data_IF_716755813318
#
_entry.id   IF_716755813318
#
_cell.length_a   1.000
_cell.length_b   1.000
_cell.length_c   1.000
_cell.angle_alpha   90.00
_cell.angle_beta   90.00
_cell.angle_gamma   90.00
#
_symmetry.space_group_name_H-M   'P 1'
#
loop_
_entity.id
_entity.type
_entity.pdbx_description
1 polymer ?
#
# COMPACT_ATOMS: atom_id res chain seq x y z
N UNK A 1 -11.66 8.31 7.11
CA UNK A 1 -12.66 8.59 6.16
C UNK A 1 -12.48 7.76 4.80
N UNK A 2 -11.45 7.58 4.05
CA UNK A 2 -11.25 6.69 3.19
C UNK A 2 -11.65 5.28 3.61
N UNK A 3 -11.31 4.78 4.61
CA UNK A 3 -11.80 3.22 5.41
C UNK A 3 -12.87 3.29 5.30
N UNK A 4 -13.46 4.32 5.88
CA UNK A 4 -15.08 4.16 6.07
C UNK A 4 -16.25 4.05 4.88
N UNK A 5 -15.44 4.99 3.45
CA UNK A 5 -16.02 4.87 2.55
C UNK A 5 -15.75 3.37 2.02
N UNK A 6 -15.04 2.34 2.29
CA UNK A 6 -14.96 0.98 2.08
C UNK A 6 -15.62 0.20 2.50
N UNK A 7 -15.47 0.28 4.00
CA UNK A 7 -15.71 -0.71 4.98
C UNK A 7 -16.92 -0.67 5.74
N UNK A 8 -17.71 0.74 6.12
CA UNK A 8 -18.98 0.48 6.56
C UNK A 8 -19.83 0.75 5.63
N UNK A 9 -21.24 0.52 6.07
CA UNK A 9 -22.63 0.21 5.71
C UNK A 9 -22.98 1.39 5.36
N UNK A 10 -22.89 2.31 5.67
CA UNK A 10 -23.45 4.08 5.85
C UNK A 10 -22.05 5.03 5.97
N UNK A 11 -21.39 4.78 5.08
CA UNK A 11 -20.04 5.88 5.27
C UNK A 11 -20.48 7.25 4.82
N UNK A 12 -21.19 7.47 4.26
CA UNK A 12 -21.94 8.90 4.29
C UNK A 12 -22.58 9.73 5.82
N UNK A 13 -22.67 8.48 6.41
CA UNK A 13 -23.66 9.20 7.57
C UNK A 13 -22.52 8.87 8.92
N UNK A 14 -21.82 8.01 8.84
CA UNK A 14 -20.45 8.38 9.56
C UNK A 14 -19.57 9.36 9.39
N UNK A 15 -19.55 9.98 8.07
CA UNK A 15 -18.74 11.41 7.81
C UNK A 15 -19.30 12.14 8.75
N UNK A 16 -21.08 12.56 8.03
CA UNK A 16 -21.56 13.63 9.26
C UNK A 16 -21.73 13.53 10.06
N UNK A 17 -21.84 12.41 10.68
CA UNK A 17 -21.90 12.21 11.87
C UNK A 17 -20.24 12.47 12.91
N UNK A 18 -19.27 12.62 12.12
CA UNK A 18 -17.69 12.79 12.54
C UNK A 18 -17.60 14.40 12.24
N UNK A 19 -18.10 14.81 11.41
CA UNK A 19 -18.92 16.46 11.20
C UNK A 19 -19.02 17.20 12.49
N UNK A 20 -20.66 16.43 12.73
CA UNK A 20 -21.36 16.97 13.42
C UNK A 20 -20.76 16.55 15.03
N UNK A 21 -19.50 15.89 15.55
CA UNK A 21 -18.65 15.59 16.77
C UNK A 21 -17.61 16.63 16.66
N UNK A 22 -17.04 17.01 15.92
CA UNK A 22 -16.50 18.08 15.33
C UNK A 22 -16.79 20.00 15.83
N UNK A 23 -18.00 20.00 15.38
CA UNK A 23 -18.75 20.93 15.74
C UNK A 23 -19.22 21.10 17.15
N UNK A 24 -19.46 19.32 17.72
CA UNK A 24 -20.05 20.00 19.12
C UNK A 24 -19.06 19.83 19.77
N UNK A 25 -18.10 19.36 20.23
CA UNK A 25 -17.10 18.73 20.78
C UNK A 25 -15.83 19.60 21.00
N UNK A 26 -14.90 20.06 19.62
CA UNK A 26 -14.06 20.35 19.21
C UNK A 26 -14.47 22.03 18.34
N UNK A 27 -15.56 23.04 18.51
CA UNK A 27 -16.14 24.17 17.97
C UNK A 27 -15.53 24.07 16.69
N UNK A 28 -15.27 22.98 15.45
CA UNK A 28 -15.16 23.40 14.46
C UNK A 28 -15.86 23.18 13.25
N UNK A 29 -16.62 24.31 13.03
CA UNK A 29 -17.43 23.97 11.80
C UNK A 29 -17.77 23.97 10.37
N UNK A 30 -17.65 22.84 9.89
CA UNK A 30 -17.69 22.63 8.07
C UNK A 30 -18.61 22.79 7.80
N UNK A 31 -19.06 23.96 6.91
CA UNK A 31 -20.42 23.96 6.09
C UNK A 31 -20.57 23.44 5.26
N UNK A 32 -21.70 22.67 5.50
CA UNK A 32 -22.57 21.83 4.86
C UNK A 32 -22.25 21.87 2.97
N UNK A 33 -22.26 22.55 2.05
CA UNK A 33 -21.54 22.36 1.06
C UNK A 33 -20.44 21.96 0.33
N UNK A 34 -18.96 22.04 1.75
CA UNK A 34 -18.13 21.68 1.74
C UNK A 34 -17.93 20.04 2.21
N UNK A 35 -18.91 19.73 3.24
CA UNK A 35 -18.84 18.23 3.27
C UNK A 35 -19.27 17.56 2.53
N UNK A 36 -20.48 18.10 1.53
CA UNK A 36 -21.09 17.40 0.65
C UNK A 36 -19.84 17.65 -0.60
N UNK A 37 -19.31 18.53 -0.73
CA UNK A 37 -17.94 18.27 -2.16
C UNK A 37 -17.54 17.10 -1.70
N UNK A 38 -16.63 17.15 -0.30
CA UNK A 38 -15.83 16.20 0.30
C UNK A 38 -16.45 14.74 0.08
N UNK A 39 -17.64 14.52 0.00
CA UNK A 39 -18.69 13.06 -0.03
C UNK A 39 -18.77 13.04 -1.33
N UNK A 40 -18.72 13.80 -2.49
CA UNK A 40 -18.72 13.79 -4.13
C UNK A 40 -17.58 13.09 -4.32
N UNK A 41 -16.08 13.92 -3.61
CA UNK A 41 -14.97 13.30 -4.35
C UNK A 41 -14.33 11.82 -3.65
N UNK A 42 -15.17 11.39 -2.56
CA UNK A 42 -14.81 10.05 -1.97
C UNK A 42 -15.16 9.65 -2.56
N UNK A 43 -16.55 9.60 -3.25
CA UNK A 43 -17.36 8.19 -4.30
C UNK A 43 -16.51 8.44 -5.78
N UNK A 44 -16.01 9.36 -6.04
CA UNK A 44 -15.59 9.68 -7.28
C UNK A 44 -14.57 8.67 -7.77
N UNK A 45 -13.47 8.97 -6.34
CA UNK A 45 -12.07 8.00 -6.20
C UNK A 45 -12.30 6.65 -5.49
N UNK A 46 -13.24 6.63 -4.84
CA UNK A 46 -13.70 5.35 -4.47
C UNK A 46 -13.52 3.63 -5.45
N UNK A 47 -13.89 3.87 -6.74
CA UNK A 47 -13.35 2.55 -7.94
C UNK A 47 -11.90 2.76 -7.91
N UNK A 48 -11.03 3.60 -7.82
CA UNK A 48 -9.81 3.72 -8.20
C UNK A 48 -9.14 2.84 -6.81
N UNK A 49 -9.82 3.29 -5.61
CA UNK A 49 -8.99 2.44 -5.04
C UNK A 49 -9.29 1.05 -4.21
N UNK A 50 -10.89 0.77 -4.41
CA UNK A 50 -10.88 -0.83 -4.56
C UNK A 50 -10.16 -0.83 -5.80
N UNK A 51 -10.07 -1.15 -6.95
CA UNK A 51 -8.65 -1.67 -7.38
C UNK A 51 -6.83 -1.90 -7.15
N UNK A 52 -6.76 -0.17 -6.62
CA UNK A 52 -5.86 -0.39 -5.98
C UNK A 52 -5.15 -1.45 -5.22
N UNK A 53 -6.48 -1.35 -4.32
CA UNK A 53 -6.42 -2.82 -3.09
C UNK A 53 -6.52 -4.24 -3.67
N UNK A 54 -7.45 -4.52 -5.13
CA UNK A 54 -7.16 -5.84 -5.53
C UNK A 54 -5.55 -5.47 -5.96
N UNK A 55 -5.37 -4.71 -6.75
CA UNK A 55 -3.52 -4.91 -6.77
C UNK A 55 -2.62 -4.89 -5.86
N UNK A 56 -2.84 -4.45 -4.79
CA UNK A 56 -1.87 -4.80 -3.79
C UNK A 56 -2.02 -6.11 -3.12
N UNK A 57 -3.33 -6.50 -2.61
CA UNK A 57 -3.68 -8.23 -2.22
C UNK A 57 -3.32 -9.00 -3.31
N UNK A 58 -2.96 -8.99 -4.58
CA UNK A 58 -2.05 -9.90 -5.45
C UNK A 58 -0.90 -10.11 -4.99
N UNK A 59 -0.40 -8.40 -5.01
CA UNK A 59 1.13 -8.56 -4.34
C UNK A 59 1.41 -8.74 -3.26
N UNK A 60 0.61 -8.99 -2.05
CA UNK A 60 0.87 -9.28 -1.53
C UNK A 60 1.00 -11.13 -1.42
N UNK A 61 0.67 -12.00 -2.03
CA UNK A 61 0.95 -13.04 -2.53
C UNK A 61 1.92 -13.22 -2.82
N UNK A 62 2.73 -12.80 -3.57
CA UNK A 62 4.07 -12.75 -4.08
C UNK A 62 5.20 -12.00 -2.97
N UNK A 63 4.78 -11.22 -1.90
CA UNK A 63 5.34 -10.71 -0.56
C UNK A 63 5.19 -12.07 0.15
N UNK A 64 4.19 -12.83 0.58
CA UNK A 64 4.42 -13.68 1.19
C UNK A 64 4.97 -15.38 1.06
N UNK A 65 5.11 -15.33 -0.36
CA UNK A 65 5.64 -16.61 -0.99
C UNK A 65 6.75 -16.16 -0.89
N UNK A 66 8.04 -15.22 -0.69
CA UNK A 66 9.46 -14.93 -0.62
C UNK A 66 9.27 -14.48 1.54
N UNK A 67 8.52 -13.72 1.69
CA UNK A 67 8.59 -13.55 3.13
C UNK A 67 8.45 -15.00 3.69
N UNK A 68 8.34 -16.35 3.09
CA UNK A 68 8.41 -17.56 3.91
C UNK A 68 9.29 -18.42 3.50
N UNK A 69 10.24 -18.23 2.59
CA UNK A 69 11.39 -18.64 2.00
C UNK A 69 12.26 -18.74 3.04
N UNK A 70 13.53 -19.83 3.49
CA UNK A 70 14.47 -19.92 4.23
C UNK A 70 15.52 -19.19 3.58
N UNK A 71 15.38 -17.86 3.06
CA UNK A 71 16.62 -17.55 2.73
C UNK A 71 16.72 -16.06 2.94
N UNK A 72 18.27 -15.51 2.81
CA UNK A 72 18.57 -14.54 3.43
C UNK A 72 17.66 -13.17 2.94
N UNK A 73 17.39 -12.32 3.47
CA UNK A 73 17.01 -10.69 2.98
C UNK A 73 17.40 -10.76 1.72
N UNK A 74 18.62 -10.49 1.58
CA UNK A 74 19.68 -10.03 0.37
C UNK A 74 18.92 -11.04 -1.22
N UNK A 75 18.69 -12.38 -1.07
CA UNK A 75 18.65 -13.14 -1.94
C UNK A 75 16.98 -13.27 -1.78
N UNK A 76 16.22 -12.50 -0.79
CA UNK A 76 14.43 -12.66 -1.32
C UNK A 76 14.46 -11.35 -2.37
N UNK A 77 15.15 -10.17 -1.28
CA UNK A 77 14.88 -8.83 -2.02
C UNK A 77 15.39 -9.22 -4.18
N UNK A 78 16.54 -10.04 -4.09
CA UNK A 78 17.19 -10.30 -5.20
C UNK A 78 16.06 -10.95 -6.27
N UNK A 79 15.20 -11.99 -5.65
CA UNK A 79 14.16 -13.31 -5.70
C UNK A 79 13.20 -12.15 -6.53
N UNK A 80 12.77 -11.44 -5.55
CA UNK A 80 11.51 -10.81 -5.94
C UNK A 80 11.54 -10.14 -6.80
N UNK A 81 12.35 -9.04 -6.55
CA UNK A 81 12.82 -8.24 -8.34
C UNK A 81 13.12 -8.91 -9.35
N UNK A 82 13.60 -10.25 -9.15
CA UNK A 82 13.68 -10.96 -10.45
C UNK A 82 12.31 -11.37 -10.65
N UNK A 83 11.86 -12.32 -10.46
CA UNK A 83 10.29 -12.45 -10.63
C UNK A 83 9.66 -10.98 -10.93
N UNK A 84 9.43 -9.96 -10.46
CA UNK A 84 8.55 -8.71 -11.20
C UNK A 84 9.12 -8.62 -12.27
N UNK A 85 10.20 -8.38 -12.51
CA UNK A 85 10.43 -8.05 -14.25
C UNK A 85 10.42 -9.02 -14.54
N UNK A 86 10.98 -10.19 -14.37
CA UNK A 86 10.44 -11.60 -15.53
C UNK A 86 9.46 -12.47 -16.17
N UNK A 87 8.48 -12.06 -14.94
CA UNK A 87 7.08 -12.15 -15.03
C UNK A 87 6.22 -11.02 -15.69
N UNK A 88 6.87 -9.74 -16.01
CA UNK A 88 6.49 -8.54 -16.34
C UNK A 88 5.08 -7.99 -15.80
N UNK A 89 5.42 -8.06 -14.49
CA UNK A 89 4.42 -7.35 -13.24
C UNK A 89 4.23 -5.90 -12.64
N UNK A 90 3.67 -5.08 -12.48
CA UNK A 90 4.11 -3.76 -12.57
C UNK A 90 4.76 -4.18 -11.14
N UNK A 91 5.51 -2.39 -10.91
CA UNK A 91 6.69 -2.39 -9.37
C UNK A 91 5.57 -1.45 -8.88
N UNK A 92 4.76 -2.20 -8.13
CA UNK A 92 3.87 -1.34 -6.74
C UNK A 92 4.96 -1.26 -5.36
N UNK A 93 5.82 0.38 -5.98
CA UNK A 93 6.70 0.80 -5.13
C UNK A 93 6.29 0.58 -3.48
N UNK A 94 4.92 1.13 -3.32
CA UNK A 94 5.19 1.13 -1.81
C UNK A 94 5.05 -0.65 -1.43
N UNK A 95 4.17 -1.31 -2.14
CA UNK A 95 3.93 -3.00 -1.79
C UNK A 95 5.47 -3.53 -1.97
N UNK A 96 6.45 -2.88 -3.29
CA UNK A 96 7.43 -3.90 -3.05
C UNK A 96 8.39 -3.50 -2.03
N UNK A 97 8.33 -2.21 -1.23
CA UNK A 97 9.39 -1.71 -0.60
C UNK A 97 9.19 -2.21 1.23
N UNK A 98 7.46 -2.25 1.17
CA UNK A 98 7.13 -3.02 2.22
C UNK A 98 7.27 -4.22 2.68
N UNK A 99 7.21 -5.21 1.22
CA UNK A 99 7.98 -6.70 1.70
C UNK A 99 8.98 -6.73 1.98
N UNK A 100 9.97 -5.81 1.33
CA UNK A 100 11.11 -5.57 1.79
C UNK A 100 11.83 -6.04 3.29
N UNK A 101 10.75 -4.74 3.92
CA UNK A 101 10.82 -4.06 5.38
C UNK A 101 10.22 -5.49 5.98
N UNK A 102 9.23 -6.19 5.57
CA UNK A 102 8.53 -7.63 5.77
C UNK A 102 9.98 -8.75 6.00
N UNK A 103 10.55 -9.00 5.18
CA UNK A 103 11.66 -10.20 4.77
C UNK A 103 12.62 -9.59 6.38
N UNK A 104 13.20 -7.95 6.28
CA UNK A 104 13.84 -7.74 7.64
C UNK A 104 13.56 -8.23 8.26
N UNK A 105 12.40 -8.00 8.79
CA UNK A 105 11.72 -7.94 10.28
C UNK A 105 11.66 -9.33 10.67
N UNK A 106 11.57 -10.06 9.66
CA UNK A 106 11.35 -11.60 10.34
C UNK A 106 13.05 -12.82 10.41
N UNK A 107 14.06 -11.66 9.78
CA UNK A 107 15.25 -12.70 10.21
C UNK A 107 16.08 -11.47 10.54
N UNK A 108 15.54 -10.32 11.64
CA UNK A 108 16.22 -9.24 12.10
C UNK A 108 15.14 -9.23 13.18
N UNK A 109 14.16 -9.93 14.24
CA UNK A 109 13.10 -9.29 15.31
C UNK A 109 13.64 -9.12 16.17
N UNK A 110 15.21 -9.33 17.15
CA UNK A 110 15.29 -8.29 18.14
C UNK A 110 15.49 -6.64 17.48
N UNK A 111 15.35 -6.48 16.14
CA UNK A 111 15.04 -4.84 16.09
C UNK A 111 14.16 -4.06 16.01
N UNK A 112 12.87 -4.77 16.09
CA UNK A 112 11.48 -4.75 15.74
C UNK A 112 11.12 -4.37 17.43
N UNK A 113 10.19 -3.48 17.62
CA UNK A 113 9.31 -3.74 18.74
C UNK A 113 8.66 -5.33 18.54
N UNK A 114 8.38 -6.16 20.21
CA UNK A 114 7.64 -7.31 19.60
C UNK A 114 5.95 -7.57 19.38
N UNK A 115 5.22 -6.24 19.39
CA UNK A 115 3.98 -6.31 18.60
C UNK A 115 4.18 -5.95 16.77
N UNK A 116 5.26 -5.39 17.02
CA UNK A 116 5.36 -5.47 14.98
C UNK A 116 5.52 -6.70 14.42
N UNK A 117 6.81 -7.46 15.49
CA UNK A 117 6.82 -9.07 15.00
C UNK A 117 5.43 -9.96 14.86
N UNK A 118 4.91 -9.65 15.68
CA UNK A 118 3.77 -10.34 16.26
C UNK A 118 2.70 -10.32 14.82
N UNK A 119 2.61 -8.85 14.49
CA UNK A 119 1.70 -8.33 13.66
C UNK A 119 2.19 -8.51 12.01
N UNK A 120 3.12 -8.59 11.71
CA UNK A 120 3.92 -9.04 10.19
C UNK A 120 3.78 -10.50 10.44
N UNK A 121 4.06 -11.45 11.43
CA UNK A 121 4.13 -12.60 11.37
C UNK A 121 2.98 -13.31 10.87
N UNK A 122 1.79 -12.75 11.85
CA UNK A 122 0.75 -12.98 11.58
C UNK A 122 -0.26 -12.42 10.55
N UNK A 123 -0.15 -10.93 9.74
CA UNK A 123 -0.08 -10.72 8.36
C UNK A 123 -0.20 -11.09 7.03
N UNK A 124 1.83 -12.05 7.71
CA UNK A 124 2.56 -13.00 7.05
C UNK A 124 2.33 -14.28 6.24
N UNK A 125 1.63 -15.09 7.54
CA UNK A 125 0.70 -15.82 7.69
C UNK A 125 0.21 -16.50 6.72
N UNK A 126 0.15 -17.90 5.97
CA UNK A 126 -0.91 -19.07 4.81
C UNK A 126 -1.77 -19.48 5.45
N UNK A 127 -3.12 -19.24 4.92
CA UNK A 127 -4.29 -19.97 5.00
C UNK A 127 -4.18 -20.84 3.98
N UNK A 128 -4.41 -22.04 4.79
CA UNK A 128 -4.85 -23.59 3.95
C UNK A 128 -6.13 -23.00 3.04
N UNK A 129 -6.87 -22.34 3.70
CA UNK A 129 -8.25 -22.29 2.73
C UNK A 129 -8.13 -21.15 1.92
N UNK A 130 -7.88 -21.20 0.63
CA UNK A 130 -8.09 -20.17 -0.30
C UNK A 130 -8.70 -19.20 -0.40
N UNK A 131 -10.12 -19.22 0.17
CA UNK A 131 -11.33 -18.02 0.31
C UNK A 131 -10.49 -17.32 2.09
N UNK A 132 -10.48 -17.81 2.59
CA UNK A 132 -9.71 -17.20 3.89
C UNK A 132 -8.69 -16.74 3.64
N UNK A 133 -7.61 -17.01 3.17
CA UNK A 133 -6.60 -15.96 2.71
C UNK A 133 -6.76 -15.36 1.68
N UNK A 134 -7.54 -14.69 0.47
CA UNK A 134 -7.97 -13.99 -0.03
C UNK A 134 -8.99 -13.03 0.54
N UNK A 135 -9.60 -12.89 1.57
CA UNK A 135 -10.40 -12.15 2.98
C UNK A 135 -9.37 -11.76 3.53
N UNK A 136 -8.40 -12.33 3.96
CA UNK A 136 -7.15 -12.09 5.09
C UNK A 136 -6.47 -10.77 3.77
N UNK A 137 -5.94 -11.22 2.82
CA UNK A 137 -4.98 -10.42 1.62
C UNK A 137 -5.57 -9.22 1.66
N UNK A 138 -6.99 -9.56 1.23
CA UNK A 138 -7.75 -8.09 0.76
C UNK A 138 -8.00 -7.08 2.10
N UNK A 139 -8.18 -7.51 3.32
CA UNK A 139 -7.78 -6.82 4.20
C UNK A 139 -6.62 -6.23 4.77
N UNK A 140 -5.77 -6.94 4.31
CA UNK A 140 -4.24 -6.45 4.84
C UNK A 140 -4.44 -5.14 3.80
N UNK A 141 -4.49 -5.48 2.58
CA UNK A 141 -4.62 -4.34 1.64
C UNK A 141 -5.15 -3.06 1.75
N UNK A 142 -6.28 -3.67 2.18
CA UNK A 142 -7.28 -2.46 2.95
C UNK A 142 -6.30 -1.37 3.64
N UNK A 143 -5.82 -1.78 4.74
CA UNK A 143 -6.17 -1.25 5.71
C UNK A 143 -4.17 -0.31 5.45
N UNK A 144 -3.87 -1.12 4.68
CA UNK A 144 -2.36 -0.47 3.95
C UNK A 144 -2.46 0.88 3.05
N UNK A 145 -3.72 0.46 2.41
CA UNK A 145 -3.96 1.52 1.17
C UNK A 145 -4.22 2.96 1.65
N UNK A 146 -4.59 2.49 3.28
CA UNK A 146 -4.65 4.46 4.02
C UNK A 146 -3.35 5.42 3.83
N UNK A 147 -2.15 4.72 3.13
CA UNK A 147 -1.20 4.97 2.59
C UNK A 147 -0.88 5.93 1.41
N UNK A 148 -1.49 5.25 0.44
CA UNK A 148 -1.61 5.20 -0.95
C UNK A 148 -2.62 6.28 -1.20
N UNK A 149 -3.77 6.10 -0.86
CA UNK A 149 -5.09 6.96 -0.89
C UNK A 149 -5.22 8.66 -0.68
N UNK A 150 -4.47 8.74 -0.13
CA UNK A 150 -3.85 10.51 0.48
C UNK A 150 -3.90 11.21 -0.88
N UNK A 151 -2.62 10.63 -1.38
CA UNK A 151 -2.16 10.78 -2.64
C UNK A 151 -3.14 11.04 -4.09
N UNK A 152 -4.13 9.97 -4.13
CA UNK A 152 -4.95 9.73 -5.22
C UNK A 152 -5.93 10.33 -4.76
N UNK A 153 -6.45 11.26 -3.59
CA UNK A 153 -7.74 12.20 -3.33
C UNK A 153 -7.03 13.31 -3.03
N UNK A 154 -5.88 13.67 -2.42
CA UNK A 154 -5.75 15.18 -1.75
C UNK A 154 -4.35 16.05 -2.37
N UNK A 155 -4.37 14.86 -3.46
CA UNK A 155 -3.17 15.84 -4.21
C UNK A 155 -3.97 17.24 -5.25
N UNK A 156 -3.58 18.11 -5.66
CA UNK A 156 -3.83 19.30 -5.88
C UNK A 156 -2.92 18.94 -7.43
N UNK A 157 -3.92 18.93 -8.53
CA UNK A 157 -3.43 18.52 -10.01
C UNK A 157 -3.34 19.98 -10.48
N UNK A 158 -3.61 21.08 -10.00
CA UNK A 158 -3.24 22.58 -10.39
C UNK A 158 -1.84 23.30 -10.18
N UNK A 159 -1.90 23.07 -9.15
CA UNK A 159 -0.97 23.33 -7.78
C UNK A 159 0.60 22.48 -8.00
N UNK A 160 0.30 21.11 -8.30
CA UNK A 160 1.53 20.22 -7.85
C UNK A 160 1.49 20.37 -6.44
N UNK A 161 0.59 20.77 -5.45
CA UNK A 161 0.90 20.28 -4.17
C UNK A 161 0.29 19.75 -3.23
N UNK A 162 0.80 18.54 -2.70
CA UNK A 162 0.56 18.06 -1.67
C UNK A 162 -0.34 18.85 -0.51
N UNK A 163 -2.06 18.79 -0.18
CA UNK A 163 -3.09 18.89 1.27
C UNK A 163 -2.38 17.73 1.92
N UNK A 164 -1.06 18.37 3.11
CA UNK A 164 -1.31 17.63 4.03
C UNK A 164 -2.31 16.59 5.01
N UNK A 165 -2.44 15.23 4.91
CA UNK A 165 -2.94 14.14 4.76
C UNK A 165 -2.34 13.62 6.53
N UNK A 166 -3.52 13.70 7.58
CA UNK A 166 -3.45 13.14 9.19
C UNK A 166 -3.94 11.67 8.31
N UNK A 167 -2.59 10.59 8.43
CA UNK A 167 -3.45 9.00 8.97
C UNK A 167 -3.74 8.67 10.38
N UNK A 168 -4.28 9.00 10.90
CA UNK A 168 -4.80 8.30 12.14
C UNK A 168 -5.22 6.54 11.93
N UNK A 169 -4.27 5.96 12.36
CA UNK A 169 -4.70 4.20 12.42
C UNK A 169 -4.20 3.99 13.71
N UNK A 170 -4.85 2.75 14.66
CA UNK A 170 -4.48 2.03 15.35
C UNK A 170 -3.32 0.62 15.10
N UNK A 171 -3.60 0.46 13.59
CA UNK A 171 -2.81 -0.83 12.86
C UNK A 171 -1.10 -0.41 12.98
N UNK A 172 -0.77 -1.63 13.34
CA UNK A 172 0.85 -1.52 14.23
C UNK A 172 1.30 -1.62 13.02
N UNK A 173 0.97 -2.25 11.61
CA UNK A 173 1.40 -2.13 10.35
C UNK A 173 1.54 -1.03 9.53
N UNK A 174 0.51 -0.27 9.49
CA UNK A 174 0.53 0.92 9.44
C UNK A 174 1.70 2.01 10.18
N UNK A 175 1.63 2.22 11.10
CA UNK A 175 2.50 2.62 11.77
C UNK A 175 4.14 2.30 11.72
N UNK A 176 4.54 0.80 11.25
CA UNK A 176 5.73 0.21 10.86
C UNK A 176 5.78 1.23 9.10
N UNK A 177 5.41 0.76 8.57
CA UNK A 177 5.03 0.74 7.06
C UNK A 177 5.18 3.07 7.33
N UNK A 178 4.77 3.44 8.11
CA UNK A 178 4.86 4.94 7.76
C UNK A 178 6.52 5.30 8.59
N UNK A 179 7.06 4.35 9.50
CA UNK A 179 8.49 4.89 9.94
C UNK A 179 9.24 4.48 8.71
N UNK A 180 9.07 3.28 8.00
CA UNK A 180 10.04 2.90 7.36
C UNK A 180 10.20 3.55 5.96
N UNK A 181 9.00 3.78 5.09
CA UNK A 181 8.48 4.26 4.05
C UNK A 181 8.16 6.26 4.08
N UNK A 182 9.08 6.43 3.13
CA UNK A 182 8.34 7.83 2.99
C UNK A 182 7.73 7.98 1.31
N UNK A 183 7.23 8.86 1.46
CA UNK A 183 7.18 10.04 -0.33
C UNK A 183 8.25 10.93 -0.71
N UNK A 184 8.94 10.65 -1.80
CA UNK A 184 10.44 10.92 -2.42
C UNK A 184 9.63 11.96 -2.78
N UNK A 185 8.67 11.65 -4.24
CA UNK A 185 8.48 12.57 -5.56
C UNK A 185 6.63 11.86 -5.44
N UNK A 186 5.97 13.39 -5.78
CA UNK A 186 4.46 12.74 -6.32
C UNK A 186 4.66 13.08 -7.85
N UNK A 187 4.35 12.30 -8.71
CA UNK A 187 4.39 12.18 -9.93
C UNK A 187 2.66 11.78 -10.60
N UNK A 188 2.04 13.00 -11.48
CA UNK A 188 0.74 12.56 -11.85
C UNK A 188 1.02 12.42 -13.44
N UNK A 189 0.08 11.69 -13.60
CA UNK A 189 -0.59 10.25 -14.97
C UNK A 189 -1.65 10.35 -14.98
N UNK A 190 -2.27 10.78 -16.19
CA UNK A 190 -4.11 10.71 -16.58
C UNK A 190 -4.94 10.64 -15.34
N UNK A 191 -4.65 11.85 -14.72
CA UNK A 191 -5.58 12.42 -13.87
C UNK A 191 -5.74 11.26 -12.44
N UNK A 192 -4.50 10.56 -12.46
CA UNK A 192 -4.08 9.49 -11.30
C UNK A 192 -2.45 10.28 -10.77
N UNK A 193 -2.70 10.26 -9.10
CA UNK A 193 -1.64 10.92 -8.45
C UNK A 193 -0.85 9.63 -8.11
N UNK A 194 0.68 9.22 -8.24
CA UNK A 194 1.23 8.24 -7.53
C UNK A 194 2.78 8.98 -6.91
N UNK A 195 2.63 7.81 -5.46
CA UNK A 195 3.87 8.65 -4.92
C UNK A 195 5.44 7.93 -5.51
N UNK A 196 6.31 8.32 -5.79
CA UNK A 196 7.98 7.63 -5.55
C UNK A 196 7.80 7.69 -4.48
N UNK A 197 7.95 6.38 -3.98
CA UNK A 197 8.41 5.91 -2.25
C UNK A 197 10.03 5.40 -2.23
N UNK A 198 10.21 6.01 -1.11
CA UNK A 198 11.90 5.43 -0.63
C UNK A 198 11.36 5.03 0.82
N UNK A 199 12.61 3.97 1.32
CA UNK A 199 13.29 4.21 2.73
C UNK A 199 13.09 5.74 3.47
N UNK A 200 12.76 5.59 4.12
CA UNK A 200 12.92 6.84 5.19
C UNK A 200 14.33 6.85 5.98
N UNK A 201 15.19 7.62 5.81
CA UNK A 201 16.37 8.14 6.04
C UNK A 201 16.65 7.77 7.51
N UNK A 202 15.27 7.84 8.58
CA UNK A 202 15.96 7.69 9.90
C UNK A 202 14.91 6.15 10.31
N UNK A 203 14.53 5.69 9.46
CA UNK A 203 14.02 4.55 9.27
C UNK A 203 15.17 3.37 9.91
N UNK A 204 14.67 1.99 10.21
CA UNK A 204 15.48 1.38 11.26
C UNK A 204 16.18 0.22 9.84
N UNK A 205 15.41 0.14 8.75
CA UNK A 205 15.96 -0.84 7.46
C UNK A 205 16.68 0.19 6.55
N UNK A 206 16.53 1.60 6.63
CA UNK A 206 17.02 2.22 5.51
C UNK A 206 18.35 1.73 4.71
N UNK A 207 19.40 1.77 5.78
CA UNK A 207 20.96 1.63 5.15
C UNK A 207 21.51 0.33 4.48
N UNK A 208 20.58 -0.94 5.37
CA UNK A 208 20.17 -1.92 4.55
C UNK A 208 19.54 -2.75 3.45
N UNK A 209 18.57 -2.29 3.43
CA UNK A 209 17.93 -2.64 1.94
C UNK A 209 17.82 -1.71 1.13
N UNK A 210 18.44 -0.30 1.31
CA UNK A 210 18.20 0.76 0.30
C UNK A 210 19.40 0.19 -0.94
N UNK A 211 20.29 -0.57 -0.19
CA UNK A 211 21.31 -0.75 -1.18
C UNK A 211 20.95 -2.16 -2.40
N UNK A 212 20.53 -3.03 -1.63
CA UNK A 212 19.76 -4.25 -2.10
C UNK A 212 18.88 -3.81 -3.19
N UNK A 213 18.48 -2.50 -2.82
CA UNK A 213 16.56 -2.56 -3.81
C UNK A 213 17.32 -1.77 -4.49
N UNK A 214 18.33 -1.14 -4.63
CA UNK A 214 18.88 0.13 -5.71
C UNK A 214 19.46 -0.95 -6.67
N UNK A 215 19.79 -2.16 -5.91
CA UNK A 215 21.12 -3.08 -7.01
C UNK A 215 19.78 -3.84 -7.91
N UNK A 216 18.65 -4.89 -7.13
CA UNK A 216 18.39 -5.55 -8.00
C UNK A 216 17.08 -4.41 -8.47
N UNK A 217 16.35 -3.60 -8.14
CA UNK A 217 15.41 -2.93 -8.48
C UNK A 217 15.54 -2.21 -9.51
N UNK A 218 16.47 -2.43 -10.76
CA UNK A 218 17.09 -1.27 -11.41
C UNK A 218 16.03 -0.25 -11.79
N UNK A 219 16.32 0.83 -11.83
CA UNK A 219 15.42 1.85 -12.31
C UNK A 219 15.36 1.89 -13.63
N UNK A 220 14.07 1.49 -14.18
CA UNK A 220 13.75 1.68 -15.83
C UNK A 220 12.95 2.90 -16.21
N UNK A 221 13.44 3.31 -17.34
CA UNK A 221 12.41 4.54 -17.59
C UNK A 221 10.80 4.35 -17.42
N UNK A 222 10.40 2.65 -17.34
CA UNK A 222 9.32 2.59 -16.69
C UNK A 222 9.14 2.31 -15.72
N UNK A 223 9.67 2.48 -14.82
CA UNK A 223 9.44 3.07 -13.31
C UNK A 223 9.15 4.38 -13.10
N UNK A 224 9.56 4.76 -14.00
CA UNK A 224 8.77 6.78 -14.41
C UNK A 224 6.71 6.04 -14.72
N UNK A 225 6.71 6.87 -14.08
CA UNK A 225 4.89 6.51 -13.81
C UNK A 225 4.28 7.35 -14.95
N UNK A 226 5.15 7.17 -16.31
CA UNK A 226 3.97 7.11 -17.60
C UNK A 226 3.07 6.22 -17.77
N UNK A 227 3.02 5.24 -16.97
CA UNK A 227 1.87 4.43 -17.03
C UNK A 227 0.23 4.63 -17.36
N UNK A 228 -0.04 4.96 -18.81
CA UNK A 228 -1.52 5.02 -18.79
C UNK A 228 -1.91 3.77 -18.65
N UNK A 229 -3.07 4.33 -17.75
CA UNK A 229 -3.61 2.78 -16.89
C UNK A 229 -4.64 2.32 -17.65
N UNK A 230 -4.45 0.94 -17.68
CA UNK A 230 -4.88 0.00 -18.95
C UNK A 230 -4.50 -0.01 -20.26
N UNK A 231 -2.94 -0.93 -20.48
CA UNK A 231 -2.99 -1.15 -22.07
C UNK A 231 -1.30 -1.41 -22.18
N UNK A 232 -0.64 -2.37 -21.36
CA UNK A 232 0.56 -3.27 -21.50
C UNK A 232 0.23 -4.61 -20.31
N UNK A 233 -0.77 -4.82 -20.02
CA UNK A 233 -1.16 -6.40 -19.67
C UNK A 233 0.03 -6.42 -18.10
N UNK A 234 0.34 -5.72 -17.53
CA UNK A 234 1.24 -6.23 -16.83
C UNK A 234 0.42 -6.69 -15.34
N UNK A 235 -0.75 -5.70 -14.92
CA UNK A 235 -1.50 -5.96 -14.06
C UNK A 235 -2.45 -7.11 -14.33
N UNK A 236 -2.76 -7.63 -15.64
CA UNK A 236 -3.34 -8.82 -15.66
C UNK A 236 -2.32 -9.92 -15.14
N UNK A 237 -0.74 -10.07 -15.87
CA UNK A 237 0.16 -10.54 -15.29
C UNK A 237 0.30 -10.71 -13.52
N UNK A 238 -0.51 -9.80 -13.24
CA UNK A 238 0.02 -9.77 -11.53
C UNK A 238 -1.02 -10.43 -10.79
N UNK A 239 -2.44 -10.41 -11.81
CA UNK A 239 -3.56 -11.06 -11.30
C UNK A 239 -3.33 -12.86 -11.23
N UNK A 240 -2.80 -13.21 -12.93
CA UNK A 240 -2.82 -14.63 -12.84
C UNK A 240 -1.39 -14.93 -12.53
N UNK A 241 -0.37 -14.30 -11.97
CA UNK A 241 0.64 -14.74 -11.46
C UNK A 241 0.23 -15.08 -9.85
N UNK A 242 -0.58 -14.12 -8.81
CA UNK A 242 -1.18 -14.40 -7.90
C UNK A 242 -1.76 -15.71 -7.52
N UNK A 243 -2.92 -16.00 -8.62
CA UNK A 243 -3.77 -17.22 -8.91
C UNK A 243 -2.38 -18.55 -9.35
N UNK A 244 -1.92 -18.71 -10.10
CA UNK A 244 -0.67 -19.75 -10.18
C UNK A 244 -0.12 -19.86 -8.71
N UNK A 245 0.42 -18.79 -8.30
CA UNK A 245 0.81 -19.13 -6.50
C UNK A 245 -0.24 -19.07 -6.02
N UNK A 246 -1.17 -18.77 -5.42
CA UNK A 246 -1.95 -19.14 -4.63
C UNK A 246 -2.74 -20.66 -4.99
N UNK A 247 -2.61 -21.47 -6.30
CA UNK A 247 -2.96 -22.87 -6.49
C UNK A 247 -1.78 -23.86 -6.57
N UNK A 248 -0.52 -22.97 -6.23
CA UNK A 248 0.11 -24.05 -5.92
C UNK A 248 1.19 -24.43 -7.28
N UNK A 249 0.91 -23.58 -8.66
CA UNK A 249 1.61 -23.62 -9.66
C UNK A 249 2.50 -22.54 -9.77
N UNK A 250 4.05 -22.47 -9.22
CA UNK A 250 4.79 -21.27 -9.72
C UNK A 250 5.17 -21.37 -11.10
#
# INVERSE_FOLDING_TARGET
MAEQHRTHGAPDKAFRHYVDVLRTDYLYDLPTQEVDRLLGVFKEFSPAVADNVNFIANYFVLIKHFYNKRWSVDRKVKEFAELVRERNVPVLAFAFLLGCVYFYVRDNPGQFPPAIVSKVQSDMCVYADKKKERVHLRNLASDLMLLSAPAEIFFNHETSEFNFCYVASGDVSIGLALTEIAYTQVVVNDKRCFGSLGFRPSGTVSDVLEAAVTKYLRQSSQQSFSFKGRGDGRFDNLERLAEEMLSGHP
#
